data_IF_023078180273
#
_entry.id   IF_023078180273
#
_cell.length_a   1.000
_cell.length_b   1.000
_cell.length_c   1.000
_cell.angle_alpha   90.00
_cell.angle_beta   90.00
_cell.angle_gamma   90.00
#
_symmetry.space_group_name_H-M   'P 1'
#
loop_
_entity.id
_entity.type
_entity.pdbx_description
1 polymer ?
#
# COMPACT_ATOMS: atom_id res chain seq x y z
N UNK A 1 -11.55 68.92 -5.05
CA UNK A 1 -10.90 67.88 -4.97
C UNK A 1 -11.09 66.60 -3.73
N UNK A 2 -12.14 65.84 -3.77
CA UNK A 2 -12.05 64.88 -4.84
C UNK A 2 -11.65 63.55 -3.40
N UNK A 3 -12.68 62.38 -3.05
CA UNK A 3 -12.74 61.43 -2.56
C UNK A 3 -12.46 61.03 -1.28
N UNK A 4 -13.27 60.71 -0.14
CA UNK A 4 -13.76 59.52 0.18
C UNK A 4 -12.75 58.37 0.33
N UNK A 5 -12.95 57.93 1.60
CA UNK A 5 -13.28 56.01 1.64
C UNK A 5 -13.25 55.87 3.14
N UNK A 6 -14.47 55.00 3.74
CA UNK A 6 -15.02 54.69 5.38
C UNK A 6 -13.94 53.01 4.92
N UNK A 7 -13.24 52.55 5.97
CA UNK A 7 -13.14 51.04 6.01
C UNK A 7 -13.32 50.31 7.30
N UNK A 8 -14.65 50.54 7.32
CA UNK A 8 -15.32 49.63 8.64
C UNK A 8 -14.65 48.42 7.54
N UNK A 9 -14.39 47.18 7.37
CA UNK A 9 -14.35 46.15 7.34
C UNK A 9 -13.18 45.29 6.97
N UNK A 10 -12.43 44.63 7.62
CA UNK A 10 -11.72 43.58 7.59
C UNK A 10 -10.88 43.09 9.18
N UNK A 11 -11.82 42.66 9.99
CA UNK A 11 -11.59 41.93 11.36
C UNK A 11 -11.25 40.47 10.93
N UNK A 12 -9.61 40.38 10.39
CA UNK A 12 -8.59 38.96 10.14
C UNK A 12 -9.17 37.94 11.08
N UNK A 13 -10.26 37.08 11.06
CA UNK A 13 -10.38 35.63 11.08
C UNK A 13 -8.65 34.73 11.18
N UNK A 14 -7.99 34.62 11.91
CA UNK A 14 -6.99 34.30 11.28
C UNK A 14 -6.94 32.61 12.65
N UNK A 15 -7.19 31.62 11.45
CA UNK A 15 -6.95 29.93 11.93
C UNK A 15 -8.20 29.44 12.40
N UNK A 16 -8.33 27.87 12.24
CA UNK A 16 -7.04 27.41 11.78
C UNK A 16 -7.74 26.77 10.22
N UNK A 17 -6.99 26.67 9.54
CA UNK A 17 -6.94 25.49 9.03
C UNK A 17 -6.04 24.79 8.24
N UNK A 18 -5.68 24.08 10.06
CA UNK A 18 -4.57 23.36 10.50
C UNK A 18 -5.51 21.34 11.21
N UNK A 19 -6.68 22.24 11.30
CA UNK A 19 -7.37 21.10 11.68
C UNK A 19 -7.61 19.91 11.22
N UNK A 20 -7.33 19.66 9.99
CA UNK A 20 -7.79 18.53 8.70
C UNK A 20 -6.65 17.81 8.30
N UNK A 21 -5.26 17.81 8.81
CA UNK A 21 -4.38 17.11 8.44
C UNK A 21 -3.88 16.45 9.99
N UNK A 22 -4.37 16.54 11.05
CA UNK A 22 -3.87 16.07 11.95
C UNK A 22 -5.18 14.47 12.11
N UNK A 23 -6.50 14.80 11.75
CA UNK A 23 -7.34 13.91 12.03
C UNK A 23 -6.87 12.96 10.64
N UNK A 24 -7.07 13.24 9.37
CA UNK A 24 -6.54 12.71 8.40
C UNK A 24 -5.12 12.05 8.47
N UNK A 25 -4.27 12.07 8.99
CA UNK A 25 -2.71 11.12 9.43
C UNK A 25 -2.96 10.27 10.47
N UNK A 26 -4.16 10.53 11.57
CA UNK A 26 -4.64 9.81 12.35
C UNK A 26 -5.07 8.53 12.41
N UNK A 27 -6.07 8.78 11.10
CA UNK A 27 -6.93 8.20 10.14
C UNK A 27 -5.96 6.96 9.25
N UNK A 28 -5.02 7.70 8.84
CA UNK A 28 -4.31 7.01 7.62
C UNK A 28 -2.84 5.94 8.21
N UNK A 29 -2.57 6.35 9.47
CA UNK A 29 -1.39 5.50 10.41
C UNK A 29 -2.79 4.51 11.09
N UNK A 30 -3.61 4.65 11.41
CA UNK A 30 -4.42 3.41 11.47
C UNK A 30 -4.86 2.40 10.66
N UNK A 31 -5.56 2.87 9.78
CA UNK A 31 -5.36 2.01 8.54
C UNK A 31 -4.22 1.13 8.11
N UNK A 32 -3.17 1.96 7.82
CA UNK A 32 -1.61 1.07 7.96
C UNK A 32 -1.56 -0.16 8.80
N UNK A 33 -1.56 0.14 10.03
CA UNK A 33 -1.15 -0.46 10.93
C UNK A 33 -2.72 -1.65 11.41
N UNK A 34 -3.68 -1.63 11.14
CA UNK A 34 -4.81 -2.21 11.95
C UNK A 34 -5.69 -3.18 10.30
N UNK A 35 -5.96 -3.93 10.95
CA UNK A 35 -6.54 -4.56 9.66
C UNK A 35 -8.14 -4.30 9.77
N UNK A 36 -8.51 -3.86 8.78
CA UNK A 36 -10.09 -3.05 8.44
C UNK A 36 -10.88 -3.89 6.98
N UNK A 37 -12.00 -3.37 7.08
CA UNK A 37 -12.50 -4.00 6.12
C UNK A 37 -13.01 -5.85 6.24
N UNK A 38 -12.74 -6.24 7.36
CA UNK A 38 -13.02 -7.70 7.60
C UNK A 38 -12.19 -8.93 6.45
N UNK A 39 -10.77 -8.48 6.68
CA UNK A 39 -9.98 -8.83 5.35
C UNK A 39 -9.66 -10.21 5.91
N UNK A 40 -8.18 -10.65 5.53
CA UNK A 40 -7.66 -11.87 5.96
C UNK A 40 -6.77 -11.93 6.86
N UNK A 41 -6.93 -10.94 7.88
CA UNK A 41 -5.85 -10.77 9.21
C UNK A 41 -4.40 -9.95 8.90
N UNK A 42 -4.04 -9.28 7.38
CA UNK A 42 -3.05 -9.20 6.60
C UNK A 42 -3.79 -7.43 6.82
N UNK A 43 -2.17 -6.23 7.12
CA UNK A 43 -2.81 -5.04 6.84
C UNK A 43 -1.26 -4.45 6.30
N UNK A 44 -1.47 -2.88 5.76
CA UNK A 44 -0.39 -2.31 4.84
C UNK A 44 1.21 -2.84 5.68
N UNK A 45 1.10 -2.67 6.82
CA UNK A 45 2.34 -3.03 7.68
C UNK A 45 2.90 -4.68 7.23
N UNK A 46 1.87 -5.13 6.60
CA UNK A 46 2.43 -6.85 6.98
C UNK A 46 3.41 -7.09 5.17
N UNK A 47 3.14 -5.98 3.86
CA UNK A 47 4.41 -6.20 3.27
C UNK A 47 5.09 -4.51 3.38
N UNK A 48 4.72 -3.56 3.27
CA UNK A 48 5.01 -2.22 3.52
C UNK A 48 5.86 -1.79 5.38
N UNK A 49 7.21 -2.09 5.24
CA UNK A 49 7.95 -1.29 6.42
C UNK A 49 7.76 -0.16 6.60
N UNK A 50 8.06 0.48 7.87
CA UNK A 50 7.85 2.13 8.29
C UNK A 50 8.54 2.38 7.51
N UNK A 51 9.49 2.09 7.44
CA UNK A 51 11.01 2.38 7.34
C UNK A 51 11.17 3.49 5.87
N UNK A 52 10.61 2.18 5.04
CA UNK A 52 11.11 2.36 4.02
C UNK A 52 9.87 2.32 2.79
N UNK A 53 8.41 1.74 3.44
CA UNK A 53 7.52 1.59 2.28
C UNK A 53 7.44 0.28 1.45
N UNK A 54 8.30 -0.54 2.02
CA UNK A 54 8.86 -1.46 0.72
C UNK A 54 9.26 -2.66 1.84
N UNK A 55 9.45 -3.60 1.23
CA UNK A 55 10.80 -4.97 1.60
C UNK A 55 11.59 -5.37 1.33
N UNK A 56 12.60 -5.33 1.56
CA UNK A 56 13.94 -5.93 0.80
C UNK A 56 14.26 -7.36 1.13
N UNK A 57 14.88 -8.45 0.60
CA UNK A 57 15.57 -9.60 0.85
C UNK A 57 15.63 -9.24 2.29
N UNK A 58 16.67 -8.56 2.46
CA UNK A 58 17.25 -8.43 4.06
C UNK A 58 16.01 -7.99 4.94
N UNK A 59 15.28 -7.29 4.69
CA UNK A 59 14.38 -7.23 6.14
C UNK A 59 13.28 -8.44 6.18
N UNK A 60 13.07 -9.12 4.64
CA UNK A 60 12.37 -10.39 4.96
C UNK A 60 13.43 -11.59 5.39
N UNK A 61 14.56 -11.95 5.29
CA UNK A 61 15.31 -12.72 6.14
C UNK A 61 15.22 -11.97 7.51
N UNK A 62 15.84 -10.74 8.16
CA UNK A 62 15.42 -10.82 9.11
C UNK A 62 14.33 -10.97 9.70
N UNK A 63 13.20 -10.64 8.96
CA UNK A 63 11.68 -11.26 9.69
C UNK A 63 11.29 -12.86 10.32
N UNK A 64 11.96 -13.73 8.94
CA UNK A 64 11.76 -14.71 9.00
C UNK A 64 12.74 -15.44 9.69
N UNK A 65 14.18 -14.84 10.48
CA UNK A 65 14.64 -15.00 11.48
C UNK A 65 14.30 -15.05 12.73
N UNK A 66 13.43 -13.96 12.99
CA UNK A 66 12.74 -13.64 13.61
C UNK A 66 11.13 -14.63 14.30
N UNK A 67 10.58 -14.16 13.19
CA UNK A 67 9.55 -15.22 13.43
C UNK A 67 9.07 -16.17 12.00
N UNK A 68 9.44 -17.65 11.69
CA UNK A 68 8.98 -18.02 10.92
C UNK A 68 7.51 -18.21 10.58
N UNK A 69 6.17 -17.52 11.23
CA UNK A 69 4.69 -17.37 11.12
C UNK A 69 4.32 -15.98 10.62
N UNK A 70 5.31 -15.59 10.70
CA UNK A 70 5.59 -13.95 10.15
C UNK A 70 4.52 -13.77 8.98
N UNK A 71 3.06 -13.09 8.94
CA UNK A 71 2.34 -12.90 7.50
C UNK A 71 2.89 -12.83 5.94
N UNK A 72 3.96 -12.11 6.62
CA UNK A 72 4.83 -12.02 4.68
C UNK A 72 4.87 -13.04 4.44
N UNK A 73 4.91 -14.22 5.08
CA UNK A 73 5.46 -15.46 3.83
C UNK A 73 3.94 -16.10 4.10
N UNK A 74 3.18 -15.75 4.11
CA UNK A 74 1.67 -16.50 4.14
C UNK A 74 0.85 -16.00 2.59
N UNK A 75 0.15 -16.91 2.19
CA UNK A 75 -0.59 -16.54 0.96
C UNK A 75 0.65 -16.43 -0.22
N UNK A 76 0.53 -14.93 -0.95
CA UNK A 76 1.00 -14.29 -1.86
C UNK A 76 2.43 -14.22 -1.77
N UNK A 77 3.07 -14.52 -0.27
CA UNK A 77 4.52 -14.12 0.19
C UNK A 77 4.86 -15.19 0.19
N UNK A 78 4.08 -16.79 0.00
CA UNK A 78 5.09 -17.93 -0.07
C UNK A 78 5.69 -17.96 -1.56
N UNK A 79 6.02 -19.82 -1.74
CA UNK A 79 6.54 -19.68 -2.76
C UNK A 79 5.74 -20.39 -3.94
N UNK A 80 4.36 -20.77 -3.40
CA UNK A 80 3.33 -21.49 -3.77
C UNK A 80 1.81 -20.84 -4.27
N UNK A 81 1.84 -19.39 -3.27
CA UNK A 81 0.38 -19.14 -2.97
C UNK A 81 -0.37 -19.66 -1.57
N UNK A 82 0.19 -20.71 -1.48
CA UNK A 82 -0.94 -21.53 -0.64
C UNK A 82 -0.15 -21.78 0.84
N UNK A 83 0.90 -21.01 1.13
CA UNK A 83 1.75 -21.41 2.56
C UNK A 83 2.78 -21.83 2.42
N UNK A 84 3.20 -22.65 1.33
CA UNK A 84 4.63 -23.31 1.00
C UNK A 84 5.28 -22.83 0.76
N UNK A 85 6.49 -22.64 1.31
CA UNK A 85 8.33 -22.28 0.89
C UNK A 85 8.52 -20.66 0.63
N UNK A 86 9.14 -20.46 1.42
CA UNK A 86 9.46 -18.85 1.46
C UNK A 86 10.82 -18.59 0.61
N UNK A 87 11.58 -19.32 -0.07
CA UNK A 87 12.53 -18.89 -0.85
C UNK A 87 12.48 -17.47 -1.45
N UNK A 88 11.23 -17.78 -2.63
CA UNK A 88 11.11 -16.56 -3.03
C UNK A 88 11.42 -15.26 -2.39
N UNK A 89 10.94 -14.99 -1.49
CA UNK A 89 10.67 -13.88 -0.69
C UNK A 89 11.75 -13.61 0.08
N UNK A 90 13.09 -14.47 0.54
CA UNK A 90 13.78 -14.57 1.39
C UNK A 90 15.18 -13.56 -0.04
N UNK A 91 15.26 -14.43 -1.10
CA UNK A 91 16.04 -13.83 -2.01
C UNK A 91 15.54 -12.61 -2.99
N UNK A 92 14.08 -12.59 -3.17
CA UNK A 92 14.13 -11.57 -4.77
C UNK A 92 12.60 -10.46 -4.21
N UNK A 93 12.35 -10.37 -2.83
CA UNK A 93 11.45 -9.56 -2.22
C UNK A 93 10.52 -9.38 -2.86
N UNK A 94 9.80 -10.41 -3.66
CA UNK A 94 8.41 -10.56 -4.27
C UNK A 94 6.99 -10.93 -3.83
N UNK A 95 5.86 -10.44 -4.21
CA UNK A 95 4.74 -10.82 -3.56
C UNK A 95 3.83 -11.64 -4.94
N UNK A 96 3.54 -12.82 -5.31
CA UNK A 96 2.48 -13.95 -6.44
C UNK A 96 1.55 -12.88 -6.53
N UNK A 97 0.84 -12.13 -7.50
CA UNK A 97 0.24 -11.28 -8.37
C UNK A 97 -0.98 -12.16 -9.59
N UNK A 98 -2.02 -12.59 -9.47
CA UNK A 98 -2.90 -12.86 -10.28
C UNK A 98 -3.19 -11.65 -10.96
N UNK A 99 -2.75 -11.94 -12.38
CA UNK A 99 -3.53 -11.05 -13.26
C UNK A 99 -4.62 -12.12 -14.08
N UNK A 100 -5.94 -10.62 -14.23
CA UNK A 100 -6.74 -11.52 -15.11
C UNK A 100 -6.23 -11.42 -16.25
N UNK A 101 -6.32 -12.21 -17.60
CA UNK A 101 -6.13 -12.03 -19.29
C UNK A 101 -7.27 -11.23 -20.09
N UNK A 102 -7.37 -9.97 -20.60
CA UNK A 102 -8.27 -9.66 -21.54
C UNK A 102 -8.88 -10.64 -22.27
N UNK A 103 -10.14 -10.56 -22.47
CA UNK A 103 -10.55 -11.36 -23.60
C UNK A 103 -9.80 -12.23 -24.76
N UNK A 104 -9.50 -10.73 -24.99
CA UNK A 104 -8.34 -11.25 -26.68
C UNK A 104 -6.63 -11.53 -26.40
N UNK A 105 -6.71 -12.03 -25.52
CA UNK A 105 -5.72 -12.70 -25.04
C UNK A 105 -5.52 -14.03 -24.90
N UNK A 106 -4.12 -14.93 -24.48
CA UNK A 106 -4.43 -16.50 -24.81
C UNK A 106 -2.87 -16.47 -24.37
N UNK A 107 -2.41 -17.64 -23.19
CA UNK A 107 -1.15 -18.23 -23.40
C UNK A 107 -1.03 -19.16 -24.30
N UNK A 108 0.24 -19.28 -24.43
CA UNK A 108 0.44 -20.27 -25.72
C UNK A 108 0.24 -21.36 -25.51
N UNK A 109 1.35 -22.03 -24.45
CA UNK A 109 1.65 -23.40 -23.24
C UNK A 109 -0.22 -23.35 -23.01
N UNK A 110 -1.56 -22.98 -22.63
CA UNK A 110 -2.25 -22.49 -22.31
C UNK A 110 -3.43 -21.95 -22.65
N UNK A 111 -4.13 -22.78 -24.00
CA UNK A 111 -4.94 -21.41 -24.39
C UNK A 111 -6.49 -21.43 -23.68
N UNK A 112 -6.64 -22.14 -22.52
CA UNK A 112 -7.69 -22.28 -21.74
C UNK A 112 -7.62 -21.48 -20.23
N UNK A 113 -6.36 -20.92 -19.84
CA UNK A 113 -6.02 -20.03 -18.56
C UNK A 113 -6.62 -18.55 -19.38
N UNK A 114 -6.91 -18.13 -17.92
CA UNK A 114 -8.13 -16.63 -17.91
C UNK A 114 -7.45 -15.70 -16.95
N UNK A 115 -6.50 -16.36 -16.56
CA UNK A 115 -5.29 -15.44 -15.71
C UNK A 115 -3.53 -15.76 -15.59
N UNK A 116 -2.86 -14.97 -15.57
CA UNK A 116 -1.63 -15.28 -14.82
C UNK A 116 -0.99 -15.18 -13.41
N UNK A 117 -0.31 -15.63 -12.84
CA UNK A 117 0.70 -15.55 -11.85
C UNK A 117 1.93 -14.92 -12.17
N UNK A 118 1.90 -13.47 -11.46
CA UNK A 118 3.54 -12.83 -12.04
C UNK A 118 4.08 -12.76 -10.16
N UNK A 119 5.51 -12.54 -10.68
CA UNK A 119 6.15 -11.96 -9.22
C UNK A 119 6.16 -10.38 -9.23
N UNK A 120 5.76 -9.68 -8.43
CA UNK A 120 6.05 -8.52 -8.50
C UNK A 120 6.35 -8.18 -6.86
N UNK A 121 7.61 -6.97 -7.27
CA UNK A 121 7.85 -6.52 -6.05
C UNK A 121 6.86 -5.94 -5.80
N UNK A 122 7.32 -5.02 -4.20
CA UNK A 122 6.12 -4.34 -3.27
C UNK A 122 6.18 -2.78 -3.68
N UNK A 123 5.90 -2.25 -4.14
CA UNK A 123 5.76 -0.56 -4.29
C UNK A 123 5.51 0.22 -2.91
N UNK A 124 6.41 0.99 -2.56
CA UNK A 124 6.41 2.19 -1.41
C UNK A 124 5.28 3.16 -1.60
N UNK A 125 4.49 3.03 -0.51
CA UNK A 125 3.56 3.96 -0.63
C UNK A 125 3.94 5.37 -0.39
N UNK A 126 5.28 5.41 0.06
CA UNK A 126 5.91 6.65 0.04
C UNK A 126 6.21 7.92 -1.04
N UNK A 127 5.73 8.70 -0.62
CA UNK A 127 5.95 9.69 -1.81
C UNK A 127 4.93 9.23 -3.06
N UNK A 128 3.94 8.34 -3.13
CA UNK A 128 2.88 8.41 -3.98
C UNK A 128 1.96 9.72 -3.85
N UNK A 129 1.65 10.29 -5.32
CA UNK A 129 1.02 11.11 -5.11
C UNK A 129 -0.73 10.57 -4.75
N UNK A 130 -1.17 11.73 -3.72
CA UNK A 130 -2.87 11.12 -3.21
C UNK A 130 -3.62 10.77 -4.81
N UNK A 131 -4.09 9.51 -4.76
CA UNK A 131 -5.53 9.85 -6.04
C UNK A 131 -6.50 11.05 -5.89
N UNK A 132 -5.92 11.68 -6.78
CA UNK A 132 -6.71 12.73 -6.89
C UNK A 132 -8.48 12.22 -6.29
N UNK A 133 -9.47 13.55 -6.41
CA UNK A 133 -10.37 13.17 -6.78
C UNK A 133 -11.19 12.19 -8.38
N UNK A 134 -11.36 11.36 -8.59
CA UNK A 134 -11.63 10.64 -9.95
C UNK A 134 -12.79 11.50 -9.83
N UNK A 135 -12.77 12.19 -11.16
CA UNK A 135 -13.75 12.79 -11.69
C UNK A 135 -15.19 12.04 -12.26
#
# INVERSE_FOLDING_TARGET
MSRSFDSRKLVVCLLPLLAGAETAERDGKFLFDHETFGGNGRTCLTCHTRETGTVSPLDAQRRFALNRQDPLFRHDGSDDGRGRGVQRMLTEATILVEIPLPPNASIAEDVTARSVTVRRGIPSPLNTPGLDPVL
#
